data_IF_126564746887
#
_entry.id   IF_126564746887
#
_cell.length_a   1.000
_cell.length_b   1.000
_cell.length_c   1.000
_cell.angle_alpha   90.00
_cell.angle_beta   90.00
_cell.angle_gamma   90.00
#
_symmetry.space_group_name_H-M   'P 1'
#
loop_
_entity.id
_entity.type
_entity.pdbx_description
1 polymer ?
#
# COMPACT_ATOMS: atom_id res chain seq x y z
N UNK A 1 2.03 1.29 9.38
CA UNK A 1 1.05 0.57 8.59
C UNK A 1 1.88 1.26 6.85
N UNK A 2 2.53 1.14 6.46
CA UNK A 2 2.32 1.27 4.46
C UNK A 2 1.93 -0.01 4.01
N UNK A 3 0.78 0.54 3.09
CA UNK A 3 0.40 -0.47 2.31
C UNK A 3 1.40 -1.13 1.42
N UNK A 4 1.88 -2.32 0.96
CA UNK A 4 2.49 -3.16 0.37
C UNK A 4 1.65 -3.36 -1.75
N UNK A 5 3.08 -2.72 -2.03
CA UNK A 5 2.51 -2.73 -3.84
C UNK A 5 1.59 -3.56 -3.95
N UNK A 6 1.51 -4.57 -3.20
CA UNK A 6 0.07 -5.55 -3.85
C UNK A 6 -1.25 -5.72 -2.98
N UNK A 7 -1.39 -4.38 -2.23
CA UNK A 7 -2.60 -4.26 -1.24
C UNK A 7 -3.84 -4.21 -1.83
N UNK A 8 -3.86 -3.85 -2.85
CA UNK A 8 -5.02 -3.97 -4.02
C UNK A 8 -5.64 -5.54 -4.31
N UNK A 9 -6.68 -5.97 -3.93
CA UNK A 9 -7.27 -7.47 -3.97
C UNK A 9 -8.51 -7.12 -4.92
N UNK A 10 -8.66 -8.45 -5.96
CA UNK A 10 -9.85 -8.50 -6.32
C UNK A 10 -10.34 -9.64 -6.39
N UNK A 11 -11.89 -10.13 -6.10
CA UNK A 11 -12.39 -11.00 -6.77
C UNK A 11 -13.70 -10.64 -7.57
N UNK A 12 -14.09 -12.07 -8.26
CA UNK A 12 -15.56 -12.07 -9.13
C UNK A 12 -16.35 -12.45 -8.41
N UNK A 13 -17.53 -11.08 -8.14
CA UNK A 13 -18.64 -11.49 -7.59
C UNK A 13 -20.20 -11.80 -8.37
N UNK A 14 -19.73 -13.49 -8.66
CA UNK A 14 -20.93 -13.82 -9.07
C UNK A 14 -22.79 -13.09 -9.41
N UNK A 15 -22.94 -12.91 -8.15
CA UNK A 15 -24.31 -12.91 -8.14
C UNK A 15 -24.54 -11.38 -8.63
N UNK A 16 -23.55 -10.26 -8.64
CA UNK A 16 -23.65 -9.31 -9.90
C UNK A 16 -22.93 -9.25 -10.98
N UNK A 17 -22.09 -10.19 -11.54
CA UNK A 17 -21.56 -10.50 -12.22
C UNK A 17 -20.59 -9.58 -12.90
N UNK A 18 -19.24 -9.22 -12.02
CA UNK A 18 -18.75 -8.08 -11.82
C UNK A 18 -17.36 -8.24 -10.81
N UNK A 19 -16.51 -7.73 -11.21
CA UNK A 19 -15.17 -7.77 -10.44
C UNK A 19 -15.07 -6.50 -9.19
N UNK A 20 -15.02 -6.85 -8.22
CA UNK A 20 -15.00 -6.39 -6.99
C UNK A 20 -13.81 -6.46 -6.32
N UNK A 21 -12.73 -5.19 -6.16
CA UNK A 21 -11.81 -4.25 -5.75
C UNK A 21 -11.89 -3.76 -4.36
N UNK A 22 -10.68 -4.15 -3.61
CA UNK A 22 -10.98 -3.74 -2.41
C UNK A 22 -9.36 -3.53 -1.69
N UNK A 23 -8.16 -2.66 -0.99
CA UNK A 23 -7.73 -2.46 -0.63
C UNK A 23 -7.62 -3.06 1.09
N UNK A 24 -6.25 -3.85 0.93
CA UNK A 24 -6.06 -4.41 2.18
C UNK A 24 -5.51 -4.02 3.02
N UNK A 25 -5.80 -3.99 4.19
CA UNK A 25 -5.14 -2.75 5.45
C UNK A 25 -4.96 -4.12 6.38
N UNK A 26 -3.59 -4.64 6.29
CA UNK A 26 -2.92 -5.22 7.71
C UNK A 26 -1.46 -5.01 7.55
N UNK A 27 -0.88 -5.68 8.65
CA UNK A 27 0.39 -5.22 9.22
C UNK A 27 1.23 -5.56 7.68
N UNK A 28 2.25 -5.24 7.05
CA UNK A 28 2.93 -6.10 6.21
C UNK A 28 4.00 -7.15 6.63
N UNK A 29 3.70 -8.21 6.41
CA UNK A 29 4.64 -9.84 6.19
C UNK A 29 5.89 -9.60 5.44
N UNK A 30 6.31 -8.74 4.70
CA UNK A 30 7.04 -8.81 3.79
C UNK A 30 8.61 -8.70 4.59
N UNK A 31 8.45 -7.56 5.56
CA UNK A 31 9.71 -7.11 5.86
C UNK A 31 9.38 -7.45 7.11
N UNK A 32 10.73 -8.10 7.77
CA UNK A 32 11.07 -8.01 9.34
C UNK A 32 11.09 -6.58 9.58
N UNK A 33 11.20 -6.60 10.93
CA UNK A 33 11.27 -5.27 11.97
C UNK A 33 12.37 -4.31 11.32
N UNK A 34 13.73 -4.96 11.07
CA UNK A 34 15.00 -4.53 10.51
C UNK A 34 14.98 -4.23 9.00
N UNK A 35 14.02 -4.28 8.85
CA UNK A 35 14.31 -4.16 6.51
C UNK A 35 13.54 -2.48 6.57
N UNK A 36 12.41 -2.19 7.82
CA UNK A 36 11.54 -0.46 7.37
C UNK A 36 12.83 0.01 8.12
N UNK A 37 13.56 0.82 7.49
CA UNK A 37 14.49 2.15 7.68
C UNK A 37 13.90 2.79 8.34
N UNK A 38 12.71 3.60 8.67
CA UNK A 38 11.81 4.45 8.66
C UNK A 38 12.24 4.96 10.06
N UNK A 39 12.45 6.21 10.73
CA UNK A 39 12.33 6.30 12.23
C UNK A 39 11.08 5.90 13.21
N UNK A 40 9.78 6.61 12.42
CA UNK A 40 8.69 6.65 12.57
C UNK A 40 7.89 5.69 11.81
N UNK A 41 7.51 4.31 12.15
CA UNK A 41 7.54 3.27 11.39
C UNK A 41 6.16 3.08 11.97
N UNK A 42 4.95 3.06 10.72
CA UNK A 42 3.79 3.39 11.04
C UNK A 42 3.40 1.68 11.58
N UNK A 43 2.62 1.36 12.69
CA UNK A 43 2.28 0.21 12.91
C UNK A 43 0.90 0.16 13.07
N UNK A 44 -0.10 -1.25 13.06
CA UNK A 44 -0.92 -1.67 13.29
C UNK A 44 -1.34 -1.60 14.94
N UNK A 45 -2.07 -0.95 15.91
CA UNK A 45 -1.77 -1.25 17.21
C UNK A 45 -3.10 -2.45 17.56
N UNK A 46 -4.07 -2.55 16.96
CA UNK A 46 -5.12 -3.28 17.30
C UNK A 46 -5.73 -4.35 16.40
N UNK A 47 -6.08 -5.63 16.39
CA UNK A 47 -6.71 -6.44 15.52
C UNK A 47 -7.89 -5.54 14.88
N UNK A 48 -8.52 -4.21 15.19
CA UNK A 48 -9.79 -3.50 14.44
C UNK A 48 -8.94 -2.64 13.68
N UNK A 49 -8.06 -2.49 13.68
CA UNK A 49 -7.06 -1.73 12.66
C UNK A 49 -7.43 -2.24 11.32
N UNK A 50 -7.28 -3.52 10.87
CA UNK A 50 -7.14 -4.75 10.25
C UNK A 50 -8.46 -4.49 9.27
N UNK A 51 -8.61 -3.97 7.71
CA UNK A 51 -9.70 -3.86 7.03
C UNK A 51 -9.93 -3.67 6.02
N UNK A 52 -10.66 -4.20 5.44
CA UNK A 52 -10.45 -4.19 3.34
C UNK A 52 -11.16 -2.83 3.26
N UNK A 53 -11.21 -1.80 2.47
CA UNK A 53 -11.72 -0.84 2.06
C UNK A 53 -12.11 -1.06 0.60
N UNK A 54 -13.16 -1.03 0.44
CA UNK A 54 -13.85 -0.64 -0.75
C UNK A 54 -13.36 0.11 -2.12
N UNK A 55 -12.41 -0.27 -2.89
CA UNK A 55 -12.16 0.90 -4.51
C UNK A 55 -12.42 0.84 -5.67
N UNK A 56 -12.66 2.08 -6.06
CA UNK A 56 -12.85 2.24 -7.76
C UNK A 56 -11.89 1.71 -8.69
N UNK A 57 -12.94 0.71 -9.58
CA UNK A 57 -12.35 0.00 -10.99
C UNK A 57 -10.87 1.17 -11.45
N UNK A 58 -11.20 2.56 -11.40
CA UNK A 58 -9.93 3.06 -11.67
C UNK A 58 -9.06 3.12 -10.81
N UNK A 59 -9.25 3.57 -9.35
CA UNK A 59 -7.96 3.26 -8.21
C UNK A 59 -7.33 1.67 -8.84
N UNK A 60 -8.04 0.40 -8.90
CA UNK A 60 -7.69 -0.82 -8.79
C UNK A 60 -6.67 -0.72 -9.69
N UNK A 61 -6.87 -0.15 -11.07
CA UNK A 61 -6.22 -0.30 -12.22
C UNK A 61 -4.38 0.42 -12.25
N UNK A 62 -5.07 1.65 -11.95
CA UNK A 62 -3.98 2.65 -11.58
C UNK A 62 -2.83 2.22 -10.63
N UNK A 63 -2.53 1.49 -9.27
CA UNK A 63 -2.08 1.39 -8.38
C UNK A 63 -1.17 -0.25 -8.77
N UNK A 64 -1.51 -1.01 -9.70
CA UNK A 64 -0.94 -1.86 -10.29
C UNK A 64 0.20 -0.64 -11.34
N UNK A 65 -0.34 -0.53 -11.71
CA UNK A 65 0.57 0.62 -13.01
C UNK A 65 1.61 1.36 -12.60
N UNK A 66 1.28 2.20 -11.63
CA UNK A 66 2.53 2.96 -10.70
C UNK A 66 3.61 2.16 -10.12
N UNK A 67 2.67 0.69 -9.09
CA UNK A 67 3.50 -0.14 -8.41
C UNK A 67 5.06 -0.78 -9.92
N UNK A 68 4.14 -1.35 -11.19
CA UNK A 68 4.93 -1.83 -12.08
C UNK A 68 5.87 -0.97 -12.79
N UNK A 69 5.73 0.62 -12.99
CA UNK A 69 6.02 0.80 -14.09
C UNK A 69 6.45 2.34 -13.62
N UNK A 70 6.43 2.78 -11.87
CA UNK A 70 6.54 4.47 -12.14
C UNK A 70 7.55 4.28 -10.48
N UNK A 71 7.89 2.71 -9.84
CA UNK A 71 8.17 3.01 -9.00
C UNK A 71 9.86 2.85 -8.82
N UNK A 72 10.36 2.60 -9.72
CA UNK A 72 11.91 2.44 -9.80
C UNK A 72 12.47 0.99 -9.07
N UNK A 73 11.61 -0.11 -8.83
CA UNK A 73 12.21 -1.59 -8.49
C UNK A 73 12.89 -1.14 -7.33
N UNK A 74 12.20 -0.71 -6.46
CA UNK A 74 12.89 -0.34 -4.79
C UNK A 74 12.80 -2.12 -4.02
N UNK A 75 14.03 -1.94 -2.68
CA UNK A 75 14.23 -2.78 -2.20
C UNK A 75 13.76 -2.86 -0.88
N UNK A 76 12.21 -2.56 -1.24
CA UNK A 76 11.30 -2.50 0.06
C UNK A 76 9.86 -2.61 -1.16
N UNK A 77 8.80 -3.47 0.04
CA UNK A 77 7.63 -3.89 -0.48
C UNK A 77 6.63 -2.92 -0.44
N UNK A 78 6.60 -2.28 0.50
CA UNK A 78 6.04 -0.89 0.57
C UNK A 78 5.60 0.26 -0.95
N UNK A 79 4.48 0.20 -1.38
CA UNK A 79 3.40 0.74 -2.23
C UNK A 79 4.27 2.37 -2.59
N UNK A 80 4.58 3.29 -1.78
CA UNK A 80 5.21 4.36 -1.85
C UNK A 80 6.48 4.12 -1.46
N UNK A 81 7.12 5.26 -2.27
CA UNK A 81 8.77 5.54 -2.54
C UNK A 81 9.06 6.73 -2.71
N UNK A 82 9.91 7.45 -1.18
CA UNK A 82 10.39 8.65 -1.35
C UNK A 82 11.67 9.08 -2.59
N UNK A 83 12.01 10.23 -2.81
CA UNK A 83 12.59 10.02 -4.26
C UNK A 83 14.13 9.49 -4.21
N UNK A 84 14.49 9.50 -2.74
CA UNK A 84 15.93 9.20 -3.04
C UNK A 84 15.64 7.25 -2.58
N UNK A 85 14.32 6.69 -3.17
CA UNK A 85 14.00 5.21 -3.23
C UNK A 85 13.99 4.02 -1.95
N UNK A 86 13.83 5.12 -1.23
CA UNK A 86 13.68 4.20 0.03
C UNK A 86 12.15 4.48 0.50
N UNK A 87 11.66 3.64 1.28
CA UNK A 87 10.28 4.02 2.45
C UNK A 87 10.10 5.00 2.43
N UNK A 88 8.25 5.73 1.67
CA UNK A 88 8.00 7.21 2.35
C UNK A 88 8.15 7.49 3.61
N UNK A 89 8.28 8.50 3.92
CA UNK A 89 8.18 8.67 5.76
C UNK A 89 6.34 9.77 5.53
N UNK A 90 5.50 9.45 6.53
CA UNK A 90 4.56 9.98 6.84
C UNK A 90 4.84 11.74 6.78
N UNK A 91 6.31 12.21 7.43
CA UNK A 91 6.56 13.64 7.55
C UNK A 91 6.69 14.09 6.49
N UNK A 92 7.50 13.30 5.27
CA UNK A 92 7.68 14.24 4.04
C UNK A 92 6.10 14.38 3.32
N UNK A 93 5.63 13.16 3.36
CA UNK A 93 4.05 13.56 2.78
C UNK A 93 2.89 14.88 3.51
N UNK A 94 3.40 15.13 4.48
CA UNK A 94 2.92 16.15 5.61
C UNK A 94 3.31 17.82 4.84
N UNK A 95 4.94 17.54 4.80
CA UNK A 95 5.35 18.78 4.43
C UNK A 95 4.51 19.48 2.30
N UNK A 96 5.14 18.53 1.69
CA UNK A 96 4.66 18.06 0.43
C UNK A 96 3.20 18.71 -0.03
N UNK A 97 2.32 18.64 1.17
CA UNK A 97 0.78 19.56 0.74
C UNK A 97 0.78 20.54 1.44
N UNK A 98 1.66 21.10 1.95
CA UNK A 98 1.80 22.14 2.18
C UNK A 98 2.20 23.24 1.29
#
# INVERSE_FOLDING_TARGET
>A
MLLTADAIKSSHDRKFDRTRYWLDVRQNGYEEADGDSRYSKPSIKTIHSIRQIPVSDATARLVPVYCENCRDRPFHSFMLNAQTGGPLFTESLKRSLH
#
